data_IF_752496452484
#
_entry.id   IF_752496452484
#
_cell.length_a   1.000
_cell.length_b   1.000
_cell.length_c   1.000
_cell.angle_alpha   90.00
_cell.angle_beta   90.00
_cell.angle_gamma   90.00
#
_symmetry.space_group_name_H-M   'P 1'
#
loop_
_entity.id
_entity.type
_entity.pdbx_description
1 polymer ?
#
# COMPACT_ATOMS: atom_id res chain seq x y z
N UNK A 1 10.37 -11.86 28.69
CA UNK A 1 10.76 -10.70 27.07
C UNK A 1 11.75 -11.38 25.91
N UNK A 2 10.83 -12.11 25.05
CA UNK A 2 12.33 -11.86 24.18
C UNK A 2 12.18 -10.54 22.83
N UNK A 3 13.36 -10.18 22.88
CA UNK A 3 13.50 -9.43 21.68
C UNK A 3 13.95 -10.67 20.64
N UNK A 4 13.27 -10.73 19.30
CA UNK A 4 13.94 -11.48 18.05
C UNK A 4 13.96 -10.00 17.06
N UNK A 5 15.56 -10.45 16.62
CA UNK A 5 16.31 -9.68 15.51
C UNK A 5 15.91 -10.49 14.11
N UNK A 6 15.18 -9.71 12.98
CA UNK A 6 15.19 -9.85 12.03
C UNK A 6 16.00 -9.44 10.45
N UNK A 7 16.50 -10.28 9.85
CA UNK A 7 17.53 -10.14 8.76
C UNK A 7 16.63 -9.22 7.97
N UNK A 8 17.50 -7.72 7.36
CA UNK A 8 17.01 -7.02 6.82
C UNK A 8 16.43 -7.36 5.01
N UNK A 9 17.99 -8.23 5.26
CA UNK A 9 17.54 -8.50 3.58
C UNK A 9 16.26 -9.94 3.10
N UNK A 10 16.10 -10.33 4.57
CA UNK A 10 14.40 -11.15 4.10
C UNK A 10 13.05 -9.92 4.18
N UNK A 11 13.33 -8.70 5.09
CA UNK A 11 12.49 -7.91 4.67
C UNK A 11 12.08 -6.85 3.76
N UNK A 12 13.51 -6.65 3.42
CA UNK A 12 13.75 -6.12 1.49
C UNK A 12 12.62 -6.83 0.96
N UNK A 13 13.02 -8.69 0.59
CA UNK A 13 12.55 -9.40 0.07
C UNK A 13 10.96 -9.34 0.00
N UNK A 14 10.12 -9.45 0.80
CA UNK A 14 9.55 -9.00 1.48
C UNK A 14 8.23 -8.33 0.90
N UNK A 15 9.24 -6.92 1.01
CA UNK A 15 8.89 -6.05 0.79
C UNK A 15 8.69 -5.81 -0.97
N UNK A 16 9.39 -5.83 -1.43
CA UNK A 16 9.81 -6.40 -2.95
C UNK A 16 8.70 -7.08 -3.71
N UNK A 17 8.01 -8.41 -2.81
CA UNK A 17 7.26 -8.96 -3.08
C UNK A 17 5.65 -8.46 -2.99
N UNK A 18 5.88 -7.68 -2.13
CA UNK A 18 4.27 -6.63 -1.63
C UNK A 18 4.10 -5.86 -3.11
N UNK A 19 5.29 -5.02 -3.08
CA UNK A 19 5.76 -3.96 -4.08
C UNK A 19 4.74 -4.33 -5.85
N UNK A 20 5.89 -5.66 -6.12
CA UNK A 20 5.14 -6.16 -7.17
C UNK A 20 3.64 -6.51 -7.21
N UNK A 21 3.24 -7.34 -6.34
CA UNK A 21 1.90 -7.60 -6.28
C UNK A 21 0.90 -6.74 -6.40
N UNK A 22 1.59 -5.39 -5.75
CA UNK A 22 0.25 -3.80 -5.66
C UNK A 22 0.69 -2.84 -6.79
N UNK A 23 1.27 -3.88 -8.19
CA UNK A 23 1.50 -3.09 -8.98
C UNK A 23 0.00 -2.92 -9.99
N UNK A 24 -0.84 -1.48 -10.64
CA UNK A 24 -1.76 -1.57 -11.11
C UNK A 24 -1.36 -1.66 -12.46
N UNK A 25 -2.59 -2.37 -13.16
CA UNK A 25 -2.82 -2.03 -15.27
C UNK A 25 -2.53 -0.86 -15.33
N UNK A 26 -1.56 -0.63 -16.05
CA UNK A 26 -1.04 0.43 -16.90
C UNK A 26 -2.55 1.08 -17.67
N UNK A 27 -3.67 0.36 -17.86
CA UNK A 27 -4.76 1.29 -18.62
C UNK A 27 -5.06 2.13 -17.04
N UNK A 28 -5.50 1.65 -15.79
CA UNK A 28 -5.62 2.13 -14.76
C UNK A 28 -4.84 3.03 -13.97
N UNK A 29 -3.17 2.65 -14.02
CA UNK A 29 -2.34 3.67 -13.72
C UNK A 29 -2.08 5.22 -14.32
N UNK A 30 -2.01 5.24 -15.97
CA UNK A 30 -1.91 5.77 -16.84
C UNK A 30 -2.95 6.27 -17.58
N UNK A 31 -3.89 6.24 -17.79
CA UNK A 31 -5.00 6.24 -18.38
C UNK A 31 -4.89 6.95 -19.22
N UNK A 32 -5.59 6.58 -20.52
CA UNK A 32 -4.82 7.63 -21.82
C UNK A 32 -6.44 7.94 -22.03
N UNK A 33 -6.36 9.67 -22.41
CA UNK A 33 -6.79 10.14 -23.53
C UNK A 33 -7.56 9.87 -24.22
N UNK A 34 -8.92 9.84 -24.58
CA UNK A 34 -9.45 9.23 -26.19
C UNK A 34 -8.89 10.67 -27.15
N UNK A 35 -8.44 11.60 -27.03
CA UNK A 35 -7.93 12.84 -27.84
C UNK A 35 -6.71 12.49 -28.35
N UNK A 36 -5.98 10.72 -27.75
CA UNK A 36 -4.83 10.43 -28.34
C UNK A 36 -4.96 9.48 -29.19
N UNK A 37 -5.93 8.57 -28.77
CA UNK A 37 -6.44 7.82 -30.29
C UNK A 37 -6.43 8.67 -31.48
N UNK A 38 -5.20 8.10 -32.23
CA UNK A 38 -5.46 8.16 -33.79
C UNK A 38 -6.96 6.52 -34.21
N UNK A 39 -7.02 7.04 -34.99
CA UNK A 39 -8.26 6.17 -35.71
C UNK A 39 -7.89 4.74 -35.98
N UNK A 40 -6.23 4.81 -36.68
CA UNK A 40 -5.66 3.76 -37.12
C UNK A 40 -4.76 2.79 -35.68
N UNK A 41 -4.52 3.18 -34.66
CA UNK A 41 -3.92 2.35 -33.40
C UNK A 41 -4.55 0.61 -32.72
N UNK A 42 -3.93 -0.17 -33.60
CA UNK A 42 -4.14 -1.54 -33.65
C UNK A 42 -4.36 -1.76 -31.77
N UNK A 43 -4.87 -2.18 -31.47
CA UNK A 43 -5.01 -2.49 -29.81
C UNK A 43 -3.92 -3.92 -29.59
N UNK A 44 -3.00 -3.62 -29.28
CA UNK A 44 -1.69 -4.79 -29.30
C UNK A 44 -2.42 -5.79 -28.51
N UNK A 45 -1.91 -7.03 -28.85
CA UNK A 45 -2.50 -8.40 -28.99
C UNK A 45 -1.98 -8.23 -27.16
N UNK A 46 -2.29 -8.80 -26.36
CA UNK A 46 -2.39 -9.11 -24.62
C UNK A 46 -0.82 -10.29 -24.76
N UNK A 47 0.86 -9.65 -23.85
CA UNK A 47 1.66 -10.57 -23.94
C UNK A 47 1.45 -11.28 -23.16
N UNK A 48 0.71 -11.14 -21.87
CA UNK A 48 0.57 -11.94 -20.74
C UNK A 48 -1.07 -11.50 -20.13
N UNK A 49 -1.19 -12.91 -19.32
CA UNK A 49 -2.55 -12.73 -18.64
C UNK A 49 -2.56 -11.58 -17.74
N UNK A 50 -1.89 -11.09 -17.49
CA UNK A 50 -1.90 -9.80 -16.43
C UNK A 50 -2.42 -8.87 -17.43
N UNK A 51 -2.11 -8.57 -19.08
CA UNK A 51 -2.45 -7.85 -19.40
C UNK A 51 -3.94 -7.71 -20.24
N UNK A 52 -4.74 -9.04 -19.76
CA UNK A 52 -6.02 -9.11 -20.51
C UNK A 52 -7.37 -8.43 -19.92
N UNK A 53 -7.04 -7.64 -18.58
CA UNK A 53 -7.45 -6.54 -17.84
C UNK A 53 -7.47 -5.33 -18.90
N UNK A 54 -6.25 -5.08 -19.70
CA UNK A 54 -6.27 -3.89 -20.13
C UNK A 54 -7.32 -3.86 -21.47
N UNK A 55 -6.99 -5.28 -21.99
CA UNK A 55 -7.75 -5.41 -23.61
C UNK A 55 -9.02 -5.50 -23.36
N UNK A 56 -9.87 -5.91 -21.77
CA UNK A 56 -11.61 -5.94 -21.80
C UNK A 56 -11.32 -4.60 -21.65
N UNK A 57 -10.92 -3.69 -21.16
CA UNK A 57 -11.14 -2.19 -21.17
C UNK A 57 -11.19 -1.67 -22.31
N UNK A 58 -10.51 -2.07 -23.19
CA UNK A 58 -10.54 -1.54 -24.38
C UNK A 58 -11.58 -1.90 -25.62
N UNK A 59 -12.73 -3.24 -25.18
CA UNK A 59 -13.80 -3.69 -25.51
C UNK A 59 -15.12 -3.04 -25.30
N UNK A 60 -14.99 -2.47 -23.96
CA UNK A 60 -15.66 -1.76 -23.44
C UNK A 60 -16.78 -0.38 -23.66
N UNK A 61 -17.79 -0.62 -25.06
CA UNK A 61 -18.12 0.57 -25.62
C UNK A 61 -19.24 1.16 -24.41
N UNK A 62 -19.12 1.71 -23.23
CA UNK A 62 -20.08 2.38 -22.35
C UNK A 62 -19.26 3.34 -21.91
N UNK A 63 -19.75 4.81 -22.45
CA UNK A 63 -19.41 6.07 -21.46
C UNK A 63 -20.07 5.72 -19.81
N UNK A 64 -19.28 4.68 -18.71
CA UNK A 64 -19.54 3.91 -17.78
C UNK A 64 -18.81 5.58 -16.97
N UNK A 65 -19.42 6.42 -16.43
CA UNK A 65 -18.83 7.67 -15.89
C UNK A 65 -17.47 7.60 -15.18
N UNK A 66 -17.07 6.04 -14.60
CA UNK A 66 -16.47 5.52 -13.76
C UNK A 66 -15.78 4.31 -14.08
N UNK A 67 -15.29 4.62 -15.39
CA UNK A 67 -13.90 4.20 -15.89
C UNK A 67 -12.64 4.70 -15.72
N UNK A 68 -11.94 4.07 -15.81
CA UNK A 68 -10.55 4.78 -15.66
C UNK A 68 -10.08 5.79 -16.92
N UNK A 69 -9.50 6.57 -15.93
CA UNK A 69 -10.09 8.22 -16.46
C UNK A 69 -9.12 9.13 -16.09
N UNK A 70 -8.64 10.11 -16.47
CA UNK A 70 -7.62 11.62 -16.49
C UNK A 70 -8.05 12.95 -15.27
N UNK A 71 -10.01 12.69 -15.52
CA UNK A 71 -10.57 13.88 -15.40
C UNK A 71 -10.87 13.99 -13.50
N UNK A 72 -10.19 13.08 -12.87
CA UNK A 72 -9.74 13.48 -11.15
C UNK A 72 -11.40 13.10 -10.75
N UNK A 73 -12.29 11.47 -11.56
CA UNK A 73 -13.30 11.41 -10.88
C UNK A 73 -12.87 9.72 -10.18
N UNK A 74 -13.06 8.93 -9.04
CA UNK A 74 -13.12 7.79 -8.88
C UNK A 74 -13.58 7.02 -9.46
N UNK A 75 -13.24 5.74 -9.98
CA UNK A 75 -13.46 4.74 -10.17
C UNK A 75 -12.92 3.38 -9.40
N UNK A 76 -14.01 2.14 -9.95
CA UNK A 76 -13.16 1.02 -9.21
C UNK A 76 -12.53 0.37 -9.82
N UNK A 77 -11.34 -0.31 -9.47
CA UNK A 77 -10.34 -0.67 -9.57
C UNK A 77 -10.54 -2.57 -9.89
N UNK A 78 -9.83 -2.65 -10.80
CA UNK A 78 -9.88 -4.43 -11.76
C UNK A 78 -8.72 -5.20 -10.37
N UNK A 79 -7.81 -4.31 -10.08
CA UNK A 79 -6.39 -5.09 -8.98
C UNK A 79 -7.03 -5.54 -7.63
N UNK A 80 -6.57 -6.50 -7.65
CA UNK A 80 -7.36 -7.08 -6.25
C UNK A 80 -5.94 -7.20 -5.15
N UNK A 81 -5.65 -6.35 -4.21
CA UNK A 81 -4.64 -6.02 -3.47
C UNK A 81 -4.54 -7.42 -2.68
N UNK A 82 -5.30 -8.27 -2.33
CA UNK A 82 -6.00 -9.44 -1.67
C UNK A 82 -4.40 -10.66 -2.37
N UNK A 83 -4.65 -10.83 -3.07
CA UNK A 83 -3.97 -12.02 -4.20
C UNK A 83 -2.30 -11.61 -3.61
N UNK A 84 -1.97 -10.59 -2.92
CA UNK A 84 -0.25 -10.56 -2.37
C UNK A 84 -0.43 -11.58 -1.11
N UNK A 85 -1.72 -11.52 0.15
CA UNK A 85 -1.80 -11.66 1.62
C UNK A 85 -2.15 -13.36 0.91
N UNK A 86 -2.15 -13.87 0.16
CA UNK A 86 -2.09 -15.54 -0.55
C UNK A 86 -0.56 -15.99 -0.40
N UNK A 87 0.47 -14.95 -0.33
CA UNK A 87 1.85 -15.53 -0.73
C UNK A 87 2.83 -15.14 0.71
N UNK A 88 2.38 -14.34 1.63
CA UNK A 88 2.99 -13.75 2.79
C UNK A 88 2.90 -14.92 4.00
N UNK A 89 4.11 -14.64 4.38
CA UNK A 89 4.10 -15.81 5.19
C UNK A 89 3.06 -15.29 7.04
N UNK A 90 2.51 -16.39 7.39
CA UNK A 90 1.86 -15.82 8.48
C UNK A 90 0.96 -14.89 8.88
N UNK A 91 0.50 -14.59 7.63
CA UNK A 91 -0.33 -13.61 7.40
C UNK A 91 -1.39 -14.10 6.25
N UNK A 92 -2.87 -13.96 6.92
CA UNK A 92 -4.02 -14.35 5.54
C UNK A 92 -4.69 -13.12 5.62
N UNK A 93 -5.85 -13.14 4.70
CA UNK A 93 -6.98 -12.11 5.13
C UNK A 93 -8.06 -13.18 5.68
N UNK A 94 -8.98 -12.27 6.23
CA UNK A 94 -10.23 -13.41 7.32
C UNK A 94 -10.81 -13.62 6.02
N UNK A 95 -11.71 -14.85 6.40
CA UNK A 95 -12.81 -15.20 5.58
C UNK A 95 -13.94 -14.44 5.73
N UNK A 96 -14.51 -14.65 4.61
CA UNK A 96 -15.80 -13.38 4.25
C UNK A 96 -15.99 -12.06 3.94
N UNK A 97 -14.18 -11.53 4.05
CA UNK A 97 -14.21 -10.11 3.93
C UNK A 97 -13.27 -10.01 2.30
N UNK A 98 -13.47 -8.96 1.77
CA UNK A 98 -12.70 -9.00 0.29
C UNK A 98 -11.69 -7.56 0.83
N UNK A 99 -10.87 -7.14 -0.23
CA UNK A 99 -10.12 -6.32 -0.42
C UNK A 99 -10.62 -5.61 -1.77
N UNK A 100 -11.51 -4.41 -1.97
CA UNK A 100 -11.82 -4.02 -2.73
C UNK A 100 -11.11 -2.38 -3.12
N UNK A 101 -10.62 -1.78 -4.11
CA UNK A 101 -9.84 -0.79 -4.43
C UNK A 101 -10.76 0.44 -5.37
N UNK A 102 -10.64 1.63 -4.71
CA UNK A 102 -10.72 2.49 -5.69
C UNK A 102 -9.66 3.37 -5.88
N UNK A 103 -9.77 3.86 -7.26
CA UNK A 103 -8.63 4.89 -7.69
C UNK A 103 -9.30 6.42 -8.18
N UNK A 104 -8.39 7.50 -7.74
CA UNK A 104 -8.67 8.48 -8.62
C UNK A 104 -7.28 9.08 -8.91
N UNK A 105 -7.28 9.61 -10.29
CA UNK A 105 -6.34 9.86 -11.50
C UNK A 105 -6.34 11.07 -11.98
N UNK A 106 -5.18 11.92 -12.16
CA UNK A 106 -4.98 12.91 -12.58
C UNK A 106 -3.50 13.27 -13.20
N UNK A 107 -3.34 13.91 -14.26
CA UNK A 107 -1.90 14.08 -15.16
C UNK A 107 -0.65 13.69 -14.01
N UNK A 108 -0.49 14.25 -13.31
CA UNK A 108 0.40 14.31 -12.47
C UNK A 108 0.65 13.77 -11.15
N UNK A 109 -0.81 13.26 -10.59
CA UNK A 109 -1.20 13.14 -9.15
C UNK A 109 -2.17 11.91 -9.56
N UNK A 110 -2.27 11.07 -7.91
CA UNK A 110 -3.04 10.16 -7.91
C UNK A 110 -3.12 9.57 -6.81
N UNK A 111 -4.50 9.01 -6.06
CA UNK A 111 -4.93 8.35 -4.94
C UNK A 111 -5.75 7.29 -5.36
N UNK A 112 -5.30 6.44 -4.30
CA UNK A 112 -5.97 5.33 -4.06
C UNK A 112 -6.52 4.74 -2.83
N UNK A 113 -7.45 4.36 -2.56
CA UNK A 113 -8.08 3.94 -1.09
C UNK A 113 -8.49 2.30 -1.38
N UNK A 114 -7.83 1.66 -0.18
CA UNK A 114 -8.80 0.16 -0.02
C UNK A 114 -9.32 0.15 0.86
N UNK A 115 -10.74 -0.32 0.91
CA UNK A 115 -11.18 -1.01 1.60
C UNK A 115 -11.56 -2.25 2.37
N UNK A 116 -11.56 -2.89 3.35
CA UNK A 116 -12.04 -4.37 3.94
C UNK A 116 -13.31 -4.38 3.57
N UNK A 117 -14.01 -5.10 2.79
CA UNK A 117 -15.96 -5.17 2.98
C UNK A 117 -16.12 -6.63 2.84
N UNK A 118 -17.13 -6.81 3.42
CA UNK A 118 -17.99 -8.22 3.59
C UNK A 118 -17.97 -8.76 2.69
N UNK A 119 -17.59 -10.17 1.60
CA UNK A 119 -17.88 -10.12 0.35
C UNK A 119 -19.20 -10.44 -0.36
N UNK A 120 -20.39 -10.52 0.83
CA UNK A 120 -21.32 -10.42 0.61
C UNK A 120 -22.13 -9.15 0.15
N UNK A 121 -21.38 -7.89 0.31
CA UNK A 121 -21.25 -6.47 0.17
C UNK A 121 -20.18 -5.43 -0.91
N UNK A 122 -19.32 -7.02 -1.84
CA UNK A 122 -18.29 -7.03 -2.30
C UNK A 122 -18.53 -6.70 -3.76
N UNK A 123 -20.30 -6.66 -3.95
CA UNK A 123 -20.67 -6.68 -5.60
C UNK A 123 -20.19 -5.60 -6.06
N UNK A 124 -19.79 -5.21 -7.46
CA UNK A 124 -20.18 -4.13 -8.47
C UNK A 124 -20.81 -3.17 -8.25
N UNK A 125 -22.23 -3.66 -8.40
CA UNK A 125 -23.48 -2.71 -8.13
C UNK A 125 -23.30 -2.26 -6.71
N UNK A 126 -23.22 -2.70 -5.45
CA UNK A 126 -23.11 -1.73 -4.35
C UNK A 126 -21.36 -1.16 -4.19
N UNK A 127 -20.32 -1.25 -4.97
CA UNK A 127 -19.05 -0.41 -4.64
C UNK A 127 -19.78 0.89 -5.91
N UNK A 128 -19.83 0.55 -6.39
CA UNK A 128 -20.57 2.26 -7.42
C UNK A 128 -21.84 2.69 -6.80
N UNK A 129 -22.64 2.39 -6.11
CA UNK A 129 -23.10 3.31 -5.33
C UNK A 129 -22.37 4.00 -4.22
N UNK A 130 -21.33 4.01 -3.93
CA UNK A 130 -20.62 4.50 -2.99
C UNK A 130 -19.64 5.70 -4.03
N UNK A 131 -19.59 5.41 -5.56
CA UNK A 131 -18.69 6.44 -6.24
C UNK A 131 -19.61 7.91 -6.37
N UNK A 132 -20.64 6.74 -6.39
CA UNK A 132 -22.15 8.38 -6.76
C UNK A 132 -22.48 9.42 -5.28
N UNK A 133 -22.08 8.65 -4.01
CA UNK A 133 -21.77 9.46 -2.60
C UNK A 133 -20.50 10.12 -2.83
N UNK A 134 -19.45 10.02 -3.20
CA UNK A 134 -18.19 10.37 -3.61
C UNK A 134 -17.56 11.95 -4.53
N UNK A 135 -17.56 13.11 -4.07
CA UNK A 135 -17.27 13.83 -4.85
C UNK A 135 -15.63 14.09 -4.83
N UNK A 136 -14.76 14.44 -3.87
CA UNK A 136 -13.83 15.13 -4.25
C UNK A 136 -12.20 13.96 -4.00
N UNK A 137 -11.28 14.50 -3.39
CA UNK A 137 -10.02 13.97 -3.34
C UNK A 137 -9.78 14.03 -1.76
N UNK A 138 -10.56 15.17 -1.07
CA UNK A 138 -10.72 14.66 0.31
C UNK A 138 -11.54 13.86 0.83
N UNK A 139 -12.53 13.17 0.62
CA UNK A 139 -13.73 12.40 -0.09
C UNK A 139 -13.95 10.88 -0.25
N UNK A 140 -13.13 10.27 -0.01
CA UNK A 140 -12.63 9.19 -0.59
C UNK A 140 -13.92 8.31 -1.25
N UNK A 141 -14.52 7.37 -1.91
CA UNK A 141 -16.07 6.55 -1.87
C UNK A 141 -15.62 5.70 -0.60
N UNK A 142 -16.61 5.20 -0.06
CA UNK A 142 -16.75 4.61 1.09
C UNK A 142 -17.56 3.46 0.85
N UNK A 143 -17.33 2.61 0.87
CA UNK A 143 -18.43 1.32 0.85
C UNK A 143 -19.30 1.13 1.79
N UNK A 144 -20.67 -0.11 1.74
CA UNK A 144 -21.01 -0.05 2.73
C UNK A 144 -20.60 -1.77 3.40
N UNK A 145 -20.78 -1.23 4.96
CA UNK A 145 -20.05 -2.51 5.52
C UNK A 145 -18.47 -2.83 5.78
N UNK A 146 -17.56 -1.93 5.18
CA UNK A 146 -16.47 -1.41 4.90
C UNK A 146 -16.28 -1.35 6.53
N UNK A 147 -15.05 -1.97 6.96
CA UNK A 147 -14.38 -1.95 8.35
C UNK A 147 -13.78 -0.81 8.81
N UNK A 148 -14.01 -0.03 9.72
CA UNK A 148 -13.19 1.15 10.28
C UNK A 148 -12.11 0.96 9.69
N UNK A 149 -11.07 -0.42 10.15
CA UNK A 149 -9.60 0.04 9.76
C UNK A 149 -9.71 -1.40 8.56
N UNK A 150 -8.73 -0.94 8.07
CA UNK A 150 -8.57 -2.19 6.71
C UNK A 150 -7.30 -3.47 7.70
N UNK A 151 -6.83 -3.10 8.34
CA UNK A 151 -5.73 -3.94 8.92
C UNK A 151 -6.45 -4.67 10.09
N UNK A 152 -7.69 -4.80 10.38
CA UNK A 152 -8.88 -5.69 11.39
C UNK A 152 -9.12 -6.81 10.15
N UNK A 153 -9.18 -6.69 8.87
CA UNK A 153 -9.39 -7.53 7.72
C UNK A 153 -7.97 -8.42 7.71
N UNK A 154 -6.98 -8.59 8.35
CA UNK A 154 -6.03 -9.14 8.39
C UNK A 154 -5.91 -10.27 10.03
N UNK A 155 -5.54 -11.76 9.80
CA UNK A 155 -5.43 -12.72 10.09
C UNK A 155 -3.77 -13.18 10.06
N UNK A 156 -3.50 -13.93 11.60
CA UNK A 156 -1.87 -14.33 11.19
C UNK A 156 -1.66 -15.16 12.73
N UNK A 157 -0.85 -15.87 12.42
CA UNK A 157 0.13 -16.78 13.17
C UNK A 157 0.38 -16.52 14.61
N UNK A 158 0.59 -14.99 14.42
CA UNK A 158 1.19 -14.09 15.53
C UNK A 158 2.45 -14.24 15.99
N UNK A 159 3.48 -14.93 15.05
CA UNK A 159 4.94 -14.65 15.31
C UNK A 159 5.43 -13.37 15.69
N UNK A 160 6.51 -13.36 16.41
CA UNK A 160 7.32 -12.45 15.47
C UNK A 160 7.47 -11.66 14.05
N UNK A 161 7.86 -12.50 13.15
CA UNK A 161 7.68 -12.17 11.81
C UNK A 161 6.63 -11.83 11.01
N UNK A 162 5.15 -12.23 11.53
CA UNK A 162 3.80 -11.74 10.89
C UNK A 162 3.30 -10.37 11.36
N UNK A 163 3.82 -10.08 12.52
CA UNK A 163 3.85 -8.60 13.35
C UNK A 163 4.99 -7.95 12.48
N UNK A 164 5.62 -8.14 12.10
CA UNK A 164 6.85 -7.45 11.15
C UNK A 164 6.31 -6.79 9.70
N UNK A 165 5.94 -8.55 9.09
CA UNK A 165 5.33 -8.15 7.52
C UNK A 165 4.00 -7.65 7.84
N UNK A 166 3.17 -7.39 8.88
CA UNK A 166 2.06 -7.00 9.07
C UNK A 166 1.86 -5.09 9.06
N UNK A 167 3.11 -4.88 9.52
CA UNK A 167 3.69 -3.52 9.66
C UNK A 167 4.32 -2.80 8.51
N UNK A 168 5.11 -3.81 7.48
CA UNK A 168 5.51 -3.35 6.23
C UNK A 168 4.14 -3.48 5.23
N UNK A 169 3.21 -4.31 5.38
CA UNK A 169 2.06 -4.48 4.38
C UNK A 169 1.29 -2.95 4.68
N UNK A 170 0.76 -2.60 5.89
CA UNK A 170 0.05 -1.44 6.40
C UNK A 170 0.23 -0.55 5.97
N UNK A 171 1.68 -0.18 5.46
CA UNK A 171 2.74 0.93 4.47
C UNK A 171 2.49 0.76 3.49
N UNK A 172 2.56 -0.37 2.90
CA UNK A 172 2.23 -0.54 1.11
C UNK A 172 1.28 -0.35 0.80
N UNK A 173 0.09 -1.12 1.59
CA UNK A 173 -1.43 -0.90 1.39
C UNK A 173 -1.79 0.77 1.35
N UNK A 174 -1.38 1.85 2.23
CA UNK A 174 -1.24 2.61 2.55
C UNK A 174 -0.74 3.65 1.07
N UNK A 175 -0.14 3.07 0.70
CA UNK A 175 1.21 4.02 -0.56
C UNK A 175 -0.36 2.73 -1.67
N UNK A 176 -0.57 2.06 -1.93
CA UNK A 176 -1.67 1.76 -3.24
C UNK A 176 -2.43 2.83 -4.04
N UNK A 177 -1.77 2.54 -5.25
CA UNK A 177 -2.34 3.37 -6.26
C UNK A 177 -2.28 5.43 -5.71
N UNK A 178 -1.07 5.44 -5.28
CA UNK A 178 -0.68 7.13 -4.94
C UNK A 178 0.40 7.22 -6.32
N UNK A 179 0.47 8.31 -6.64
CA UNK A 179 1.16 8.93 -7.87
C UNK A 179 1.44 10.30 -7.10
N UNK A 180 2.72 10.63 -7.77
CA UNK A 180 2.81 12.00 -7.61
C UNK A 180 3.36 12.71 -6.08
N UNK A 181 2.65 13.59 -5.47
CA UNK A 181 2.77 14.51 -4.46
C UNK A 181 2.38 13.19 -3.16
N UNK A 182 1.35 12.35 -3.90
CA UNK A 182 0.41 12.05 -2.55
C UNK A 182 1.17 10.58 -2.15
N UNK A 183 2.50 10.41 -3.06
CA UNK A 183 3.24 9.63 -2.85
C UNK A 183 4.24 9.68 -1.64
N UNK A 184 4.43 9.11 -0.36
CA UNK A 184 5.06 9.10 1.04
C UNK A 184 5.96 7.95 1.19
N UNK A 185 5.63 6.43 1.40
CA UNK A 185 6.03 5.48 1.84
C UNK A 185 7.06 5.01 0.69
N UNK A 186 6.81 4.95 -0.89
CA UNK A 186 7.23 4.54 -2.20
C UNK A 186 8.32 5.19 -2.06
N UNK A 187 9.04 6.31 -1.13
CA UNK A 187 10.35 7.10 -1.36
C UNK A 187 11.07 6.48 0.14
N UNK A 188 10.73 5.59 0.76
CA UNK A 188 11.75 5.07 1.96
C UNK A 188 11.91 3.66 1.40
N UNK A 189 13.31 3.62 1.72
CA UNK A 189 14.10 2.61 1.74
C UNK A 189 14.66 1.75 2.97
N UNK A 190 14.15 0.44 3.57
CA UNK A 190 14.49 -0.12 4.52
C UNK A 190 15.90 -0.06 4.65
N UNK A 191 16.61 0.06 5.95
CA UNK A 191 18.33 0.25 6.29
C UNK A 191 18.29 -0.36 7.70
N UNK A 192 19.64 -0.86 7.29
CA UNK A 192 20.30 -1.23 8.63
C UNK A 192 21.68 -1.23 9.25
N UNK A 193 22.15 0.11 8.41
CA UNK A 193 23.10 1.05 8.76
C UNK A 193 23.16 2.57 8.06
N UNK A 194 23.67 3.03 8.97
CA UNK A 194 23.59 4.45 8.00
C UNK A 194 24.51 4.72 7.54
N UNK A 195 23.64 5.22 6.11
CA UNK A 195 24.20 6.24 4.68
C UNK A 195 25.33 7.02 4.75
N UNK A 196 26.50 6.44 4.80
CA UNK A 196 27.45 7.79 4.87
C UNK A 196 27.64 8.82 3.66
N UNK A 197 27.21 8.67 2.68
CA UNK A 197 26.63 9.50 1.81
C UNK A 197 26.21 10.67 2.05
N UNK A 198 25.91 10.83 2.96
CA UNK A 198 25.20 12.31 3.61
C UNK A 198 25.43 12.47 4.98
N UNK A 199 25.54 13.86 5.08
CA UNK A 199 25.89 14.52 6.47
C UNK A 199 24.87 14.70 7.30
N UNK A 200 24.18 13.81 8.21
CA UNK A 200 23.24 13.57 9.28
C UNK A 200 23.34 14.84 10.31
N UNK A 201 22.62 15.41 10.17
CA UNK A 201 21.84 15.91 11.43
C UNK A 201 21.06 14.94 12.92
N UNK A 202 21.36 14.94 13.83
CA UNK A 202 21.13 14.04 14.62
C UNK A 202 19.75 14.71 15.10
N UNK A 203 18.59 14.53 15.69
CA UNK A 203 17.31 15.38 16.52
C UNK A 203 17.54 14.30 17.96
N UNK A 204 17.93 13.34 17.80
CA UNK A 204 18.02 12.83 18.85
C UNK A 204 19.41 11.70 19.07
N UNK A 205 20.12 10.60 20.07
CA UNK A 205 20.96 10.31 20.09
C UNK A 205 20.91 9.05 19.20
N UNK A 206 22.27 8.90 18.13
CA UNK A 206 22.36 7.96 17.07
C UNK A 206 22.14 6.40 17.91
N UNK A 207 21.19 5.95 17.45
CA UNK A 207 20.80 4.55 17.23
C UNK A 207 21.92 3.22 17.24
N UNK A 208 22.28 2.69 18.41
CA UNK A 208 23.54 1.91 18.28
C UNK A 208 23.25 0.69 17.44
N UNK A 209 21.72 0.32 17.34
CA UNK A 209 21.54 -0.93 16.34
C UNK A 209 20.66 -0.65 15.49
N UNK A 210 20.23 -0.28 14.30
CA UNK A 210 19.10 -0.07 12.94
C UNK A 210 18.44 -1.33 12.78
N UNK A 211 19.01 -2.40 13.28
CA UNK A 211 18.61 -4.13 12.98
C UNK A 211 17.23 -4.06 13.27
N UNK A 212 16.45 -4.51 12.25
CA UNK A 212 14.86 -4.93 12.80
C UNK A 212 14.20 -5.51 13.91
N UNK A 213 13.48 -5.33 14.70
CA UNK A 213 13.36 -5.47 15.75
C UNK A 213 11.75 -6.23 15.96
N UNK A 214 11.66 -7.38 16.68
CA UNK A 214 10.40 -7.35 17.65
C UNK A 214 10.82 -7.92 19.02
N UNK A 215 9.62 -7.46 19.43
CA UNK A 215 9.23 -7.46 21.09
C UNK A 215 7.99 -8.39 21.46
N UNK A 216 7.83 -9.34 21.68
CA UNK A 216 6.71 -10.04 21.89
C UNK A 216 6.72 -10.22 23.55
N UNK A 217 5.54 -9.62 24.34
CA UNK A 217 4.65 -9.29 25.17
C UNK A 217 4.32 -11.01 26.01
N UNK A 218 4.29 -11.28 27.17
CA UNK A 218 3.64 -12.40 27.34
C UNK A 218 2.37 -12.31 27.44
N UNK A 219 1.62 -11.43 27.60
CA UNK A 219 0.01 -11.01 27.37
C UNK A 219 -0.47 -10.84 25.55
N UNK A 220 0.42 -11.38 24.70
CA UNK A 220 0.20 -11.62 23.48
C UNK A 220 0.17 -10.27 22.81
N UNK A 221 0.62 -9.07 23.36
CA UNK A 221 0.82 -7.81 22.60
C UNK A 221 2.22 -8.10 21.68
N UNK A 222 2.18 -7.06 21.33
CA UNK A 222 3.50 -7.34 20.19
C UNK A 222 4.14 -5.29 19.78
N UNK A 223 5.49 -5.55 19.94
CA UNK A 223 5.94 -4.40 19.25
C UNK A 223 7.28 -4.35 18.47
N UNK A 224 6.87 -4.01 17.79
CA UNK A 224 8.27 -3.67 16.51
C UNK A 224 8.76 -2.50 16.45
N UNK A 225 10.17 -2.45 15.99
CA UNK A 225 11.00 -1.56 15.20
C UNK A 225 11.65 -1.32 14.57
N UNK A 226 11.99 -0.62 13.48
CA UNK A 226 13.20 -1.11 12.06
C UNK A 226 13.14 0.43 11.92
N UNK A 227 14.45 0.78 11.11
CA UNK A 227 14.40 2.04 10.36
C UNK A 227 14.31 2.07 8.28
N UNK A 228 14.30 3.23 8.66
CA UNK A 228 13.93 3.32 6.60
C UNK A 228 15.04 4.89 6.64
N UNK A 229 15.08 5.24 5.49
CA UNK A 229 16.00 6.61 4.90
C UNK A 229 15.10 6.51 3.50
N UNK A 230 14.33 7.32 3.75
CA UNK A 230 13.51 8.54 2.78
C UNK A 230 14.79 9.14 1.80
N UNK A 231 14.66 9.05 0.69
CA UNK A 231 15.76 8.99 -0.67
C UNK A 231 15.04 10.40 -1.29
N UNK A 232 14.32 10.87 -1.44
CA UNK A 232 13.93 12.26 -1.88
C UNK A 232 13.48 13.13 -1.41
N UNK A 233 14.10 14.43 -0.89
CA UNK A 233 14.31 15.50 -0.21
C UNK A 233 13.27 16.10 0.17
N UNK A 234 12.46 16.35 1.38
CA UNK A 234 14.34 15.99 2.10
C UNK A 234 14.28 14.94 2.68
N UNK A 235 15.69 14.36 2.31
CA UNK A 235 16.57 13.15 3.31
C UNK A 235 16.51 13.12 4.71
N UNK A 236 15.63 12.22 4.56
CA UNK A 236 15.88 11.62 6.41
C UNK A 236 15.84 10.33 6.71
N UNK A 237 16.30 10.67 7.89
CA UNK A 237 16.05 8.73 8.56
C UNK A 237 14.89 9.32 9.32
N UNK A 238 14.21 7.90 9.42
CA UNK A 238 12.96 7.88 10.26
C UNK A 238 13.29 6.25 10.93
N UNK A 239 12.84 6.01 12.45
CA UNK A 239 12.55 5.17 13.51
C UNK A 239 10.76 4.82 12.93
N UNK A 240 10.33 3.68 13.00
CA UNK A 240 9.27 3.12 12.85
C UNK A 240 9.14 2.43 14.04
N UNK A 241 7.94 2.74 15.11
CA UNK A 241 7.55 1.94 16.10
C UNK A 241 6.13 1.63 16.16
N UNK A 242 5.88 0.48 15.68
CA UNK A 242 4.29 -0.06 16.18
C UNK A 242 3.89 -0.83 16.82
N UNK A 243 2.91 -0.57 17.53
CA UNK A 243 2.05 -1.32 18.87
C UNK A 243 1.13 -2.38 18.99
N UNK A 244 1.05 -3.35 19.19
CA UNK A 244 -0.23 -4.32 18.45
C UNK A 244 -0.30 -4.68 19.67
N UNK A 245 -2.29 -4.58 19.77
CA UNK A 245 -2.95 -5.01 20.74
C UNK A 245 -2.93 -6.69 21.12
N UNK A 246 -3.39 -7.13 22.05
CA UNK A 246 -3.58 -8.73 21.83
C UNK A 246 -4.69 -8.80 20.92
N UNK A 247 -4.41 -10.09 20.51
CA UNK A 247 -5.67 -10.74 18.87
C UNK A 247 -5.61 -9.95 18.21
N UNK A 248 -5.06 -8.84 17.64
CA UNK A 248 -5.26 -7.95 16.48
C UNK A 248 -4.01 -7.24 15.29
N UNK A 249 -4.09 -7.71 14.22
CA UNK A 249 -2.94 -6.79 13.54
C UNK A 249 -3.37 -5.16 13.58
N UNK A 250 -3.66 -5.00 13.79
CA UNK A 250 -4.20 -3.48 13.71
C UNK A 250 -3.29 -3.01 14.96
N UNK A 251 -2.31 -1.81 14.28
CA UNK A 251 -0.93 -1.27 15.30
C UNK A 251 -1.30 0.28 15.46
N UNK A 252 -0.94 0.74 16.45
CA UNK A 252 -0.47 2.19 16.62
C UNK A 252 0.43 2.22 15.45
N UNK A 253 1.00 2.87 14.91
CA UNK A 253 1.89 3.56 13.98
C UNK A 253 2.62 4.90 14.81
N UNK A 254 3.94 4.81 14.83
CA UNK A 254 4.65 5.94 15.31
C UNK A 254 5.70 6.09 14.31
N UNK A 255 6.09 6.86 13.06
CA UNK A 255 6.63 7.30 12.75
C UNK A 255 7.75 8.12 13.18
N UNK A 256 8.93 8.52 13.21
CA UNK A 256 9.81 9.59 13.78
C UNK A 256 11.04 9.54 13.03
N UNK A 257 11.04 10.87 12.46
CA UNK A 257 12.17 11.47 11.50
C UNK A 257 13.37 11.76 12.99
N UNK A 258 14.65 10.84 12.62
CA UNK A 258 15.76 11.20 14.03
C UNK A 258 16.44 11.48 13.24
N UNK A 259 16.93 11.98 12.14
CA UNK A 259 18.07 12.78 11.35
C UNK A 259 17.46 13.40 10.00
N UNK A 260 17.88 14.28 9.80
CA UNK A 260 17.88 14.90 8.65
C UNK A 260 19.03 15.04 7.63
N UNK A 261 19.06 14.60 6.71
CA UNK A 261 20.50 14.91 5.75
C UNK A 261 20.77 16.18 5.29
N UNK A 262 22.05 17.14 5.68
CA UNK A 262 21.99 18.06 5.34
C UNK A 262 22.27 17.78 3.38
N UNK A 263 22.52 18.98 3.35
CA UNK A 263 22.90 19.46 1.43
C UNK A 263 24.01 19.78 1.68
N UNK A 264 25.42 18.77 1.06
CA UNK A 264 26.98 19.26 1.10
C UNK A 264 26.47 20.73 0.00
#
# INVERSE_FOLDING_TARGET
>A
MSVQKIQLEVLQKIRQHMQHGFTLPESENHPRSRSSFDDRTEVPAPDSLSDLGDFFNFGGVDESTHAPNTRGEWFISAANPGGVLLKLPGLKLKPDVRLVSYLHRQPDNGMGVIWAVPELLSTTARLEKALAASGDYAHPPHPEGALPNLMEAIQGDRSPASFMIASLLQRELGEFGRLGKACNWSHHRLIGTVPTQVRWQWKVETPKDLAPKVLLFADGRAAIEFFSCRVVPPVALFQHLDQYTDGHYKARVLDRAIAIGQRA
#
